data_IF_425201800767
#
_entry.id   IF_425201800767
#
_cell.length_a   1.000
_cell.length_b   1.000
_cell.length_c   1.000
_cell.angle_alpha   90.00
_cell.angle_beta   90.00
_cell.angle_gamma   90.00
#
_symmetry.space_group_name_H-M   'P 1'
#
loop_
_entity.id
_entity.type
_entity.pdbx_description
1 polymer ?
#
# COMPACT_ATOMS: atom_id res chain seq x y z
N UNK A 1 -11.90 14.62 26.64
CA UNK A 1 -11.88 13.25 27.32
C UNK A 1 -11.88 12.27 26.52
N UNK A 2 -12.53 11.92 25.77
CA UNK A 2 -12.50 10.91 24.67
C UNK A 2 -11.14 10.68 23.99
N UNK A 3 -10.25 11.62 23.32
CA UNK A 3 -9.12 11.23 22.33
C UNK A 3 -8.25 10.83 23.67
N UNK A 4 -8.08 11.35 25.05
CA UNK A 4 -7.08 10.87 25.99
C UNK A 4 -7.28 9.24 26.05
N UNK A 5 -8.47 8.89 26.26
CA UNK A 5 -8.56 7.64 26.72
C UNK A 5 -8.15 6.21 25.84
N UNK A 6 -8.16 6.65 24.33
CA UNK A 6 -7.82 6.10 23.44
C UNK A 6 -6.23 5.06 23.61
N UNK A 7 -5.65 5.95 23.34
CA UNK A 7 -4.25 5.87 23.91
C UNK A 7 -4.18 5.06 24.93
N UNK A 8 -4.74 5.04 26.20
CA UNK A 8 -5.27 4.09 27.35
C UNK A 8 -5.49 2.78 27.05
N UNK A 9 -6.86 2.74 26.33
CA UNK A 9 -7.25 1.52 25.87
C UNK A 9 -6.17 0.75 25.10
N UNK A 10 -5.75 1.55 24.22
CA UNK A 10 -4.72 0.69 23.61
C UNK A 10 -3.35 0.13 24.48
N UNK A 11 -2.71 0.55 25.02
CA UNK A 11 -1.72 0.46 26.05
C UNK A 11 -2.85 -1.05 27.17
N UNK A 12 -3.67 -0.15 27.59
CA UNK A 12 -4.06 -1.48 28.35
C UNK A 12 -4.76 -2.90 26.99
N UNK A 13 -4.90 -2.78 26.50
CA UNK A 13 -5.84 -3.98 25.52
C UNK A 13 -4.06 -4.71 24.76
N UNK A 14 -3.25 -4.27 24.66
CA UNK A 14 -1.19 -4.63 24.35
C UNK A 14 -0.99 -5.64 25.64
N UNK A 15 -1.29 -4.52 26.62
CA UNK A 15 -0.72 -5.31 28.29
C UNK A 15 -1.96 -6.46 28.48
N UNK A 16 -3.22 -6.45 28.15
CA UNK A 16 -3.89 -7.96 28.29
C UNK A 16 -3.42 -8.99 27.63
N UNK A 17 -3.11 -8.50 26.14
CA UNK A 17 -2.56 -10.01 25.74
C UNK A 17 -1.77 -9.92 25.89
N UNK A 18 -0.41 -9.20 26.46
CA UNK A 18 0.97 -9.86 26.76
C UNK A 18 0.46 -10.49 28.46
N UNK A 19 -0.21 -10.18 29.53
CA UNK A 19 -0.21 -11.25 30.74
C UNK A 19 -0.98 -12.39 29.72
N UNK A 20 -1.73 -12.66 29.07
CA UNK A 20 -2.37 -13.67 28.19
C UNK A 20 -1.50 -14.77 27.94
N UNK A 21 -0.63 -14.68 27.19
CA UNK A 21 0.17 -14.70 26.38
C UNK A 21 1.44 -15.77 27.32
N UNK A 22 1.73 -14.39 28.26
CA UNK A 22 2.80 -15.12 29.25
C UNK A 22 1.99 -15.76 30.43
N UNK A 23 1.03 -15.93 30.29
CA UNK A 23 0.70 -17.23 31.44
C UNK A 23 1.48 -17.85 31.77
N UNK A 24 1.67 -17.99 33.16
CA UNK A 24 2.29 -19.60 33.19
C UNK A 24 4.11 -19.55 32.32
N UNK A 25 4.29 -19.11 32.02
CA UNK A 25 5.67 -18.86 31.36
C UNK A 25 6.36 -17.43 30.83
N UNK A 26 6.37 -16.87 31.89
CA UNK A 26 6.56 -15.23 31.86
C UNK A 26 8.46 -15.08 32.66
N UNK A 27 8.92 -16.42 32.20
CA UNK A 27 10.73 -16.18 31.91
C UNK A 27 11.35 -15.17 31.09
N UNK A 28 12.57 -14.87 31.65
CA UNK A 28 12.74 -13.51 30.83
C UNK A 28 13.14 -13.56 28.65
N UNK A 29 13.52 -15.32 28.77
CA UNK A 29 13.22 -15.14 27.42
C UNK A 29 12.15 -14.64 26.55
N UNK A 30 10.67 -15.15 27.31
CA UNK A 30 9.35 -15.47 26.17
C UNK A 30 9.17 -13.82 26.68
N UNK A 31 9.32 -13.28 27.81
CA UNK A 31 8.70 -11.41 28.01
C UNK A 31 9.98 -10.83 26.62
N UNK A 32 10.75 -11.17 26.60
CA UNK A 32 11.52 -9.93 25.43
C UNK A 32 11.30 -10.53 23.97
N UNK A 33 10.91 -12.19 24.04
CA UNK A 33 10.18 -11.93 22.51
C UNK A 33 8.92 -11.85 22.05
N UNK A 34 8.01 -11.47 23.49
CA UNK A 34 6.93 -10.61 23.21
C UNK A 34 6.78 -9.30 23.00
N UNK A 35 7.88 -8.66 23.54
CA UNK A 35 8.25 -7.17 23.04
C UNK A 35 9.01 -7.12 21.69
N UNK A 36 10.00 -7.83 21.28
CA UNK A 36 10.37 -7.96 19.99
C UNK A 36 8.99 -8.14 18.79
N UNK A 37 8.41 -9.43 19.19
CA UNK A 37 7.04 -9.49 18.32
C UNK A 37 6.20 -8.34 17.98
N UNK A 38 5.81 -7.80 19.35
CA UNK A 38 4.83 -6.67 19.62
C UNK A 38 5.34 -5.89 18.71
N UNK A 39 7.05 -5.16 18.46
CA UNK A 39 7.99 -3.70 17.97
C UNK A 39 7.61 -4.17 16.32
N UNK A 40 7.68 -5.64 15.70
CA UNK A 40 7.37 -6.01 14.45
C UNK A 40 6.11 -5.95 14.07
N UNK A 41 5.41 -6.29 15.04
CA UNK A 41 3.61 -5.55 14.83
C UNK A 41 3.48 -4.50 14.45
N UNK A 42 3.95 -3.45 15.26
CA UNK A 42 3.54 -2.34 14.45
C UNK A 42 4.39 -1.50 14.25
N UNK A 43 5.39 -2.24 13.51
CA UNK A 43 6.32 -1.78 12.20
C UNK A 43 5.51 -1.44 11.38
N UNK A 44 5.16 -3.26 11.07
CA UNK A 44 4.11 -3.85 10.26
C UNK A 44 2.95 -2.66 10.05
N UNK A 45 2.09 -2.68 11.29
CA UNK A 45 1.05 -1.66 11.02
C UNK A 45 1.15 -0.11 10.24
N UNK A 46 2.43 0.17 10.74
CA UNK A 46 2.72 1.52 10.17
C UNK A 46 3.23 1.43 8.68
N UNK A 47 3.94 0.49 8.20
CA UNK A 47 4.09 0.39 6.52
C UNK A 47 2.35 0.34 5.73
N UNK A 48 1.69 -0.71 6.35
CA UNK A 48 0.16 -0.78 6.13
C UNK A 48 -0.20 0.35 6.00
N UNK A 49 -0.03 1.05 6.79
CA UNK A 49 -0.71 2.89 6.93
C UNK A 49 -0.38 3.59 6.21
N UNK A 50 1.49 3.66 5.98
CA UNK A 50 1.96 4.01 4.62
C UNK A 50 1.36 3.91 3.33
N UNK A 51 1.33 2.72 3.61
CA UNK A 51 1.13 2.17 2.01
C UNK A 51 -0.73 2.50 1.51
N UNK A 52 -1.82 2.02 2.57
CA UNK A 52 -3.04 2.62 2.11
C UNK A 52 -2.94 3.69 1.98
N UNK A 53 -2.22 4.78 2.76
CA UNK A 53 -2.65 6.23 3.04
C UNK A 53 -2.15 6.79 1.40
N UNK A 54 -1.01 5.94 0.65
CA UNK A 54 -0.18 6.66 -0.42
C UNK A 54 -1.16 5.82 -1.50
N UNK A 55 -1.84 4.61 -1.55
CA UNK A 55 -2.73 3.80 -2.40
C UNK A 55 -4.06 4.84 -2.52
N UNK A 56 -4.84 5.43 -1.59
CA UNK A 56 -5.95 5.64 -0.88
C UNK A 56 -5.67 7.37 -1.71
N UNK A 57 -4.84 8.08 -1.41
CA UNK A 57 -4.73 9.62 -2.16
C UNK A 57 -4.48 9.18 -3.80
N UNK A 58 -3.30 7.96 -4.33
CA UNK A 58 -3.85 7.74 -6.32
C UNK A 58 -5.05 7.66 -6.15
N UNK A 59 -5.62 6.58 -5.64
CA UNK A 59 -6.85 6.53 -6.12
C UNK A 59 -7.47 7.68 -5.87
N UNK A 60 -7.79 8.10 -4.86
CA UNK A 60 -8.86 9.47 -4.61
C UNK A 60 -8.17 10.59 -6.69
N UNK A 61 -6.77 10.85 -6.10
CA UNK A 61 -6.78 11.74 -7.49
C UNK A 61 -6.63 10.85 -8.93
N UNK A 62 -6.45 9.72 -8.83
CA UNK A 62 -7.48 9.19 -10.40
C UNK A 62 -9.03 9.53 -10.65
N UNK A 63 -9.73 9.17 -9.48
CA UNK A 63 -11.04 9.46 -10.08
C UNK A 63 -11.28 11.13 -10.00
N UNK A 64 -10.44 12.12 -9.09
CA UNK A 64 -10.58 13.25 -9.34
C UNK A 64 -10.26 13.70 -11.03
N UNK A 65 -9.14 13.15 -11.78
CA UNK A 65 -8.68 13.06 -13.14
C UNK A 65 -9.68 12.74 -14.43
N UNK A 66 -10.90 12.14 -13.86
CA UNK A 66 -11.98 11.88 -14.52
C UNK A 66 -13.44 12.40 -13.62
N UNK A 67 -13.34 13.65 -13.33
CA UNK A 67 -14.06 14.75 -12.56
C UNK A 67 -15.59 14.00 -11.59
N UNK A 68 -15.18 12.31 -11.66
CA UNK A 68 -15.36 11.85 -10.58
C UNK A 68 -15.32 12.19 -9.07
N UNK A 69 -16.59 12.72 -8.27
CA UNK A 69 -16.50 12.94 -6.58
C UNK A 69 -16.98 11.60 -6.18
N UNK A 70 -15.59 11.08 -5.58
CA UNK A 70 -16.05 9.18 -4.93
C UNK A 70 -17.07 9.55 -3.44
N UNK A 71 -18.30 9.08 -3.38
CA UNK A 71 -19.27 9.32 -2.42
C UNK A 71 -18.48 9.03 -0.93
N UNK A 72 -19.12 10.14 -0.55
CA UNK A 72 -18.64 10.02 1.38
C UNK A 72 -18.22 8.70 2.01
N UNK A 73 -19.57 7.73 1.27
CA UNK A 73 -19.48 6.40 2.09
C UNK A 73 -18.51 5.78 1.71
N UNK A 74 -17.61 5.91 0.32
CA UNK A 74 -16.69 5.10 -0.17
C UNK A 74 -15.29 5.74 0.56
N UNK A 75 -15.30 6.70 0.42
CA UNK A 75 -13.70 7.04 1.47
C UNK A 75 -14.13 6.78 2.88
N UNK A 76 -15.20 7.36 3.43
CA UNK A 76 -15.14 6.68 4.69
C UNK A 76 -15.04 4.95 5.15
N UNK A 77 -15.45 4.20 4.16
CA UNK A 77 -14.91 2.52 4.05
C UNK A 77 -13.67 2.50 3.80
N UNK A 78 -12.94 3.52 2.93
CA UNK A 78 -11.56 3.20 2.61
C UNK A 78 -10.77 3.71 3.93
N UNK A 79 -11.32 4.61 4.74
CA UNK A 79 -10.23 5.51 5.46
C UNK A 79 -10.28 4.61 6.63
N UNK A 80 -12.04 4.36 7.10
CA UNK A 80 -12.03 3.71 8.58
C UNK A 80 -11.93 2.07 8.57
N UNK A 81 -11.98 1.76 7.18
CA UNK A 81 -12.13 -0.31 6.82
C UNK A 81 -10.38 -0.17 7.16
N UNK A 82 -9.59 0.74 6.23
CA UNK A 82 -8.46 0.64 6.38
C UNK A 82 -7.68 0.27 7.37
N UNK A 83 -7.83 1.58 8.48
CA UNK A 83 -7.38 1.72 9.74
C UNK A 83 -7.83 0.80 10.40
N UNK A 84 -9.02 -0.13 10.59
CA UNK A 84 -9.65 -1.16 11.15
C UNK A 84 -8.85 -2.46 11.20
N UNK A 85 -8.41 -2.49 9.57
CA UNK A 85 -8.11 -3.97 8.95
C UNK A 85 -6.55 -3.66 8.98
N UNK A 86 -5.97 -2.64 9.15
CA UNK A 86 -4.46 -2.66 9.54
C UNK A 86 -4.08 -3.13 10.59
N UNK A 87 -4.58 -3.10 11.65
CA UNK A 87 -4.00 -4.05 13.11
C UNK A 87 -4.20 -5.21 13.22
N UNK A 88 -5.26 -5.70 12.45
CA UNK A 88 -5.52 -7.48 11.98
C UNK A 88 -4.80 -8.01 11.01
N UNK A 89 -4.64 -7.29 9.83
CA UNK A 89 -3.50 -7.91 8.79
C UNK A 89 -2.49 -7.96 9.34
N UNK A 90 -1.83 -6.74 10.13
CA UNK A 90 -0.17 -7.00 10.73
C UNK A 90 -0.31 -7.77 12.05
N UNK A 91 -1.28 -7.84 12.69
CA UNK A 91 -0.97 -9.51 13.57
C UNK A 91 -0.89 -10.34 12.98
N UNK A 92 -2.26 -10.70 12.06
CA UNK A 92 -2.35 -12.09 11.28
C UNK A 92 -1.15 -12.61 10.71
N UNK A 93 -0.43 -11.41 9.96
CA UNK A 93 0.50 -11.54 8.83
C UNK A 93 2.07 -11.88 9.59
N UNK A 94 2.27 -11.86 10.94
CA UNK A 94 3.64 -11.53 11.46
C UNK A 94 3.23 -12.73 13.16
N UNK A 95 2.16 -12.73 13.50
CA UNK A 95 2.02 -13.79 14.35
C UNK A 95 1.81 -15.10 14.02
N UNK A 96 2.40 -16.01 14.83
CA UNK A 96 2.28 -17.93 14.56
C UNK A 96 1.43 -17.72 16.19
N UNK A 97 -0.06 -17.96 16.03
CA UNK A 97 -0.18 -18.62 17.46
C UNK A 97 -0.29 -19.79 17.93
N UNK A 98 -0.19 -20.80 16.67
CA UNK A 98 0.49 -22.32 17.13
C UNK A 98 2.39 -22.43 17.55
N UNK A 99 2.99 -21.46 18.12
CA UNK A 99 3.92 -21.42 18.38
C UNK A 99 4.26 -20.00 19.37
N UNK A 100 5.34 -21.01 20.73
CA UNK A 100 5.66 -20.12 21.87
C UNK A 100 6.01 -18.68 21.85
N UNK A 101 5.89 -17.83 22.22
CA UNK A 101 6.41 -16.42 22.41
C UNK A 101 7.69 -17.12 21.67
N UNK A 102 8.74 -17.40 22.83
CA UNK A 102 10.13 -17.62 22.22
C UNK A 102 10.69 -18.38 21.03
N UNK A 103 9.65 -19.45 20.35
CA UNK A 103 9.61 -20.19 19.27
C UNK A 103 8.91 -19.18 17.77
N UNK A 104 8.75 -17.93 18.12
CA UNK A 104 8.77 -16.72 16.90
C UNK A 104 10.03 -16.86 16.09
N UNK A 105 9.43 -16.88 15.00
CA UNK A 105 10.59 -16.43 13.85
C UNK A 105 10.52 -15.07 13.56
N UNK A 106 12.03 -14.80 13.63
CA UNK A 106 12.40 -13.09 13.60
C UNK A 106 13.03 -12.75 12.02
N UNK A 107 13.51 -13.85 11.43
CA UNK A 107 14.49 -14.23 10.04
C UNK A 107 13.76 -13.31 8.78
N UNK A 108 12.57 -13.49 9.03
CA UNK A 108 11.88 -13.02 7.29
C UNK A 108 11.37 -11.85 7.25
N UNK A 109 11.69 -10.65 8.51
CA UNK A 109 10.81 -9.67 8.40
C UNK A 109 11.26 -9.04 6.97
N UNK A 110 12.04 -8.19 6.17
CA UNK A 110 11.85 -7.76 5.21
C UNK A 110 11.12 -8.11 4.19
N UNK A 111 11.43 -9.79 3.55
CA UNK A 111 10.93 -10.05 2.53
C UNK A 111 9.75 -10.48 2.43
N UNK A 112 9.33 -10.84 3.59
CA UNK A 112 7.72 -11.59 4.19
C UNK A 112 7.00 -10.04 4.18
N UNK A 113 7.33 -8.44 4.88
CA UNK A 113 6.86 -7.70 4.56
C UNK A 113 6.38 -7.49 3.09
N UNK A 114 7.74 -7.47 2.54
CA UNK A 114 7.41 -6.50 1.19
C UNK A 114 6.21 -7.87 0.19
N UNK A 115 6.38 -9.00 0.37
CA UNK A 115 5.63 -9.91 -0.07
C UNK A 115 3.95 -10.27 0.42
N UNK A 116 3.96 -9.46 1.48
CA UNK A 116 2.61 -9.59 1.99
C UNK A 116 2.19 -8.08 1.32
N UNK A 117 2.46 -7.01 1.46
CA UNK A 117 2.52 -5.60 1.23
C UNK A 117 1.76 -6.06 -0.29
N UNK A 118 2.66 -6.67 -1.41
CA UNK A 118 2.02 -6.62 -2.60
C UNK A 118 0.72 -7.67 -3.17
N UNK A 119 0.93 -8.27 -1.74
CA UNK A 119 -0.41 -9.25 -2.02
C UNK A 119 -1.46 -8.98 -1.70
N UNK A 120 -0.98 -7.69 -0.33
CA UNK A 120 -2.79 -7.05 -0.17
C UNK A 120 -3.11 -6.09 -0.87
N UNK A 121 -1.93 -5.31 -1.49
CA UNK A 121 -1.97 -4.21 -2.51
C UNK A 121 -2.95 -4.48 -3.86
N UNK A 122 -2.35 -6.01 -3.89
CA UNK A 122 -2.69 -6.42 -5.64
C UNK A 122 -4.51 -6.38 -6.18
N UNK A 123 -5.20 -7.02 -5.06
CA UNK A 123 -6.50 -7.05 -5.19
C UNK A 123 -7.07 -5.76 -5.25
N UNK A 124 -6.67 -5.00 -4.42
CA UNK A 124 -6.74 -3.65 -3.67
C UNK A 124 -7.24 -2.61 -4.93
N UNK A 125 -5.91 -2.87 -5.77
CA UNK A 125 -5.52 -1.91 -6.84
C UNK A 125 -6.48 -2.80 -7.96
N UNK A 126 -6.13 -4.11 -8.03
CA UNK A 126 -7.01 -4.14 -9.31
C UNK A 126 -8.67 -4.10 -9.01
N UNK A 127 -9.08 -4.10 -8.06
CA UNK A 127 -10.62 -4.05 -7.82
C UNK A 127 -11.09 -2.52 -7.80
N UNK A 128 -9.76 -1.18 -7.99
CA UNK A 128 -10.06 -0.18 -8.04
C UNK A 128 -9.83 -0.01 -9.85
N UNK A 129 -8.93 -0.65 -10.22
CA UNK A 129 -8.70 -0.25 -11.66
C UNK A 129 -10.02 -1.25 -12.48
N UNK A 130 -10.58 -1.89 -12.56
CA UNK A 130 -11.70 -2.65 -13.10
C UNK A 130 -12.78 -1.56 -12.72
N UNK A 131 -12.80 -0.69 -11.38
CA UNK A 131 -13.95 -0.13 -11.31
C UNK A 131 -13.85 1.40 -12.29
N UNK A 132 -12.43 1.82 -12.30
CA UNK A 132 -11.73 3.33 -13.12
C UNK A 132 -12.30 2.62 -14.28
N UNK A 133 -11.81 1.87 -15.03
CA UNK A 133 -12.04 1.42 -16.52
C UNK A 133 -13.56 1.39 -17.18
N UNK A 134 -14.16 0.65 -15.82
CA UNK A 134 -15.73 0.86 -15.95
C UNK A 134 -16.45 2.55 -16.34
N UNK A 135 -15.39 3.50 -15.89
CA UNK A 135 -15.90 4.91 -15.59
C UNK A 135 -15.53 5.54 -16.70
N UNK A 136 -14.15 5.22 -17.39
CA UNK A 136 -13.52 5.55 -18.31
C UNK A 136 -14.78 6.23 -19.98
N UNK A 137 -15.40 4.85 -20.57
CA UNK A 137 -16.25 5.24 -21.22
C UNK A 137 -17.55 6.16 -21.25
N UNK A 138 -17.77 7.20 -19.93
CA UNK A 138 -18.84 7.48 -19.68
C UNK A 138 -18.22 9.02 -19.44
N UNK A 139 -16.63 8.69 -19.17
CA UNK A 139 -16.27 10.26 -18.61
C UNK A 139 -15.11 10.34 -19.80
N UNK A 140 -14.87 9.77 -20.67
CA UNK A 140 -13.78 10.07 -21.51
C UNK A 140 -13.80 11.52 -21.86
N UNK A 141 -14.52 12.39 -22.17
CA UNK A 141 -14.84 13.49 -22.56
C UNK A 141 -14.27 14.84 -21.85
N UNK A 142 -14.42 14.54 -20.16
CA UNK A 142 -14.27 15.42 -18.95
C UNK A 142 -12.96 15.70 -19.60
N UNK A 143 -12.02 15.25 -19.91
CA UNK A 143 -10.33 15.49 -19.63
C UNK A 143 -10.24 16.87 -21.14
N UNK A 144 -10.65 16.57 -21.75
CA UNK A 144 -10.86 17.23 -23.00
C UNK A 144 -10.96 18.76 -23.05
N UNK A 145 -12.32 18.67 -22.37
CA UNK A 145 -13.22 20.46 -22.22
C UNK A 145 -12.66 21.17 -21.19
N UNK A 146 -11.33 20.56 -20.55
CA UNK A 146 -11.27 21.43 -19.13
C UNK A 146 -9.58 21.78 -19.50
N UNK A 147 -9.18 22.83 -19.83
CA UNK A 147 -7.87 23.01 -20.45
C UNK A 147 -6.83 22.84 -19.29
N UNK A 148 -7.59 22.94 -18.09
CA UNK A 148 -6.05 22.52 -17.40
C UNK A 148 -5.76 20.91 -17.21
N UNK A 149 -6.92 20.28 -17.40
CA UNK A 149 -6.99 18.47 -17.40
C UNK A 149 -6.23 18.41 -18.74
N UNK A 150 -6.26 19.04 -19.77
CA UNK A 150 -5.49 19.14 -20.82
C UNK A 150 -3.95 19.28 -20.77
N UNK A 151 -3.51 20.42 -20.03
CA UNK A 151 -1.78 20.36 -19.78
C UNK A 151 -1.88 19.09 -18.89
N UNK A 152 -2.33 18.73 -18.14
CA UNK A 152 -1.88 17.65 -17.15
C UNK A 152 -2.17 16.36 -17.93
N UNK A 153 -2.74 15.76 -18.81
CA UNK A 153 -2.87 14.70 -19.73
C UNK A 153 -1.98 14.96 -20.58
N UNK A 154 -1.42 15.79 -21.76
CA UNK A 154 -0.09 16.41 -21.95
C UNK A 154 1.09 16.16 -21.74
N UNK A 155 1.18 16.44 -20.35
CA UNK A 155 2.75 16.12 -19.69
C UNK A 155 2.65 14.73 -19.00
N UNK A 156 1.79 14.14 -18.46
CA UNK A 156 1.72 12.44 -18.34
C UNK A 156 1.85 11.66 -19.91
N UNK A 157 1.74 12.40 -20.84
CA UNK A 157 2.21 11.66 -22.32
C UNK A 157 3.39 11.66 -22.58
N UNK A 158 3.83 12.50 -22.41
CA UNK A 158 5.32 12.95 -22.22
C UNK A 158 6.20 12.41 -21.93
N UNK A 159 5.53 11.95 -20.29
CA UNK A 159 6.49 11.60 -19.29
C UNK A 159 6.32 9.73 -20.05
N UNK A 160 4.91 9.22 -20.24
CA UNK A 160 4.96 7.99 -20.74
C UNK A 160 5.74 7.58 -22.03
N UNK A 161 5.67 8.64 -22.92
CA UNK A 161 6.56 8.18 -23.91
C UNK A 161 8.29 8.18 -23.50
N UNK A 162 8.58 9.34 -22.82
CA UNK A 162 9.89 9.15 -22.26
C UNK A 162 10.02 7.63 -21.63
N UNK A 163 9.31 6.99 -20.52
CA UNK A 163 9.64 5.82 -20.18
C UNK A 163 9.61 5.09 -21.21
N UNK A 164 8.70 4.75 -22.16
CA UNK A 164 8.70 3.87 -22.92
C UNK A 164 10.64 3.99 -23.89
N UNK A 165 10.18 4.90 -24.01
CA UNK A 165 12.15 5.31 -24.99
C UNK A 165 12.64 4.99 -24.25
N UNK A 166 13.05 5.37 -22.64
CA UNK A 166 13.85 4.70 -22.36
C UNK A 166 13.70 3.04 -21.59
N UNK A 167 13.08 2.12 -21.58
CA UNK A 167 12.68 0.97 -21.08
C UNK A 167 13.00 0.37 -22.19
N UNK A 168 12.66 0.42 -23.54
CA UNK A 168 12.80 0.02 -25.01
C UNK A 168 13.91 -0.03 -25.23
N UNK A 169 14.92 -1.41 -24.96
CA UNK A 169 16.14 -1.75 -25.40
C UNK A 169 16.56 -1.59 -26.79
N UNK A 170 16.72 -0.03 -27.33
CA UNK A 170 17.24 -0.34 -28.89
C UNK A 170 18.61 -1.13 -29.32
N UNK A 171 17.40 -1.65 -30.28
CA UNK A 171 18.91 -2.97 -31.07
C UNK A 171 19.05 -2.04 -32.29
N UNK A 172 20.78 -2.08 -32.54
CA UNK A 172 21.08 -1.53 -33.37
C UNK A 172 20.58 -2.10 -34.96
N UNK A 173 20.56 -3.29 -34.91
CA UNK A 173 20.26 -4.23 -36.02
C UNK A 173 18.80 -3.97 -36.53
N UNK A 174 17.81 -3.57 -35.69
CA UNK A 174 16.73 -3.41 -36.17
C UNK A 174 16.25 -2.06 -36.30
N UNK A 175 17.48 -0.92 -36.65
CA UNK A 175 17.18 0.45 -36.81
C UNK A 175 17.59 0.64 -38.30
N UNK A 176 16.99 1.95 -38.83
CA UNK A 176 16.37 2.00 -40.18
C UNK A 176 18.30 2.43 -40.66
N UNK A 177 18.19 2.39 -41.94
CA UNK A 177 19.82 2.44 -42.49
C UNK A 177 20.11 4.15 -42.25
N UNK A 178 19.62 5.14 -42.44
CA UNK A 178 19.65 6.53 -41.89
C UNK A 178 19.73 7.05 -40.18
N UNK A 179 18.93 6.07 -40.02
CA UNK A 179 19.39 6.28 -37.94
C UNK A 179 21.01 5.88 -37.58
N UNK A 180 21.25 4.59 -38.61
CA UNK A 180 22.67 4.38 -37.88
C UNK A 180 23.70 5.60 -37.97
N UNK A 181 23.74 6.03 -39.44
CA UNK A 181 24.87 6.90 -39.58
C UNK A 181 24.74 7.96 -38.46
N UNK A 182 23.69 8.58 -37.77
CA UNK A 182 23.94 9.71 -37.28
C UNK A 182 24.04 9.37 -36.03
N UNK A 183 23.38 7.96 -34.96
CA UNK A 183 24.19 7.36 -33.52
C UNK A 183 25.32 7.20 -33.55
N UNK A 184 26.25 6.89 -35.11
CA UNK A 184 27.86 6.86 -34.94
C UNK A 184 28.78 7.86 -35.46
N UNK A 185 27.87 9.09 -35.05
CA UNK A 185 29.01 10.56 -35.15
C UNK A 185 28.63 10.75 -33.85
#
# INVERSE_FOLDING_TARGET
>A
YLDQMIPHLALLAWSTVGIFLLRGRADTPNRFAFLIKSLEIFIMAGLFAIAGGIFTAITAGLFEALAVTLPDLVLRLIVFGGVGLIPVLAVAVIYDPGAAPAEQSFDEGLSKVIATLMRVLLPLTLIVLVVYLGFIPFRFWEPFQNRDVLIIYNAMLFAVIALLVGATPIRPETLAPALRVWLRR
#
